data_IF_325747495970
#
_entry.id   IF_325747495970
#
_cell.length_a   1.000
_cell.length_b   1.000
_cell.length_c   1.000
_cell.angle_alpha   90.00
_cell.angle_beta   90.00
_cell.angle_gamma   90.00
#
_symmetry.space_group_name_H-M   'P 1'
#
loop_
_entity.id
_entity.type
_entity.pdbx_description
1 polymer ?
#
# COMPACT_ATOMS: atom_id res chain seq x y z
N UNK A 1 14.81 -0.59 -4.10
CA UNK A 1 14.54 -2.06 -4.63
C UNK A 1 13.96 -3.20 -3.30
N UNK A 2 13.01 -3.87 -3.60
CA UNK A 2 12.11 -5.21 -2.54
C UNK A 2 12.94 -6.55 -2.77
N UNK A 3 13.00 -7.59 -2.04
CA UNK A 3 13.63 -8.77 -2.02
C UNK A 3 12.19 -9.27 -2.16
N UNK A 4 12.32 -10.06 -3.21
CA UNK A 4 11.40 -11.01 -4.23
C UNK A 4 12.36 -12.16 -4.30
N UNK A 5 11.85 -13.08 -3.87
CA UNK A 5 12.23 -14.60 -4.10
C UNK A 5 14.13 -14.61 -4.23
N UNK A 6 14.49 -14.59 -3.31
CA UNK A 6 16.14 -13.71 -3.28
C UNK A 6 17.03 -13.27 -4.39
N UNK A 7 15.43 -12.19 -5.06
CA UNK A 7 16.27 -11.33 -6.06
C UNK A 7 16.27 -9.76 -5.75
N UNK A 8 16.41 -8.86 -5.92
CA UNK A 8 16.05 -7.63 -5.40
C UNK A 8 15.58 -6.81 -6.90
N UNK A 9 14.25 -6.78 -6.47
CA UNK A 9 13.23 -5.58 -7.81
C UNK A 9 13.23 -4.51 -7.64
N UNK A 10 13.77 -3.92 -8.59
CA UNK A 10 13.52 -2.69 -8.77
C UNK A 10 11.98 -1.76 -8.89
N UNK A 11 11.30 -1.55 -7.67
CA UNK A 11 9.80 -0.61 -7.80
C UNK A 11 9.77 0.57 -7.55
N UNK A 12 9.41 1.04 -8.85
CA UNK A 12 9.26 3.06 -9.23
C UNK A 12 8.19 3.17 -8.13
N UNK A 13 8.16 4.57 -7.23
CA UNK A 13 7.18 4.06 -6.59
C UNK A 13 6.10 5.05 -7.60
N UNK A 14 6.09 5.73 -8.58
CA UNK A 14 4.68 5.72 -9.45
C UNK A 14 4.08 4.34 -10.11
N UNK A 15 4.80 3.35 -9.77
CA UNK A 15 3.90 1.95 -10.21
C UNK A 15 3.17 1.09 -9.27
N UNK A 16 3.63 1.75 -7.82
CA UNK A 16 2.96 1.40 -6.67
C UNK A 16 1.89 1.78 -6.31
N UNK A 17 0.60 0.65 -6.10
CA UNK A 17 -0.57 1.04 -6.20
C UNK A 17 -1.03 1.17 -4.44
N UNK A 18 -0.73 -0.18 -4.47
CA UNK A 18 -0.89 -0.87 -2.39
C UNK A 18 -0.82 -1.28 -1.94
N UNK A 19 -0.60 -1.64 -0.80
CA UNK A 19 0.25 -2.73 -0.22
C UNK A 19 -0.52 -3.71 0.52
N UNK A 20 -0.31 -4.46 0.28
CA UNK A 20 -1.56 -5.81 1.47
C UNK A 20 -0.72 -6.91 2.55
N UNK A 21 -0.69 -6.94 3.49
CA UNK A 21 -0.05 -7.43 4.79
C UNK A 21 -1.15 -8.99 4.49
N UNK A 22 -0.24 -10.10 4.35
CA UNK A 22 -0.49 -11.20 4.38
C UNK A 22 0.31 -11.76 5.76
N UNK A 23 0.08 -12.92 6.06
CA UNK A 23 0.38 -13.73 7.28
C UNK A 23 2.22 -13.83 7.15
N UNK A 24 2.74 -14.40 6.50
CA UNK A 24 3.91 -13.99 6.30
C UNK A 24 4.73 -13.67 5.35
N UNK A 25 4.05 -13.24 4.80
CA UNK A 25 4.53 -11.77 3.90
C UNK A 25 3.74 -10.32 3.15
N UNK A 26 3.85 -9.55 2.37
CA UNK A 26 3.48 -8.52 1.97
C UNK A 26 3.10 -8.74 0.38
N UNK A 27 1.83 -8.55 0.07
CA UNK A 27 1.84 -8.24 -1.33
C UNK A 27 1.81 -6.79 -1.83
N UNK A 28 2.60 -6.71 -3.13
CA UNK A 28 3.12 -5.41 -3.37
C UNK A 28 2.22 -5.30 -4.76
N UNK A 29 1.32 -4.27 -4.95
CA UNK A 29 0.63 -4.10 -5.92
C UNK A 29 0.86 -3.42 -7.07
N UNK A 30 1.58 -3.24 -7.99
CA UNK A 30 1.81 -2.70 -8.39
C UNK A 30 1.13 -2.51 -10.11
N UNK A 31 1.21 -1.04 -10.73
CA UNK A 31 0.72 -1.12 -12.23
C UNK A 31 0.62 -2.08 -13.32
N UNK A 32 1.91 -2.86 -13.33
CA UNK A 32 2.17 -3.65 -14.15
C UNK A 32 2.49 -5.28 -13.55
N UNK A 33 2.72 -5.87 -11.71
CA UNK A 33 2.14 -6.96 -11.69
C UNK A 33 2.18 -6.85 -10.30
N UNK A 34 2.51 -8.04 -9.82
CA UNK A 34 2.19 -7.63 -8.22
C UNK A 34 3.22 -8.91 -8.12
N UNK A 35 4.34 -8.41 -6.57
CA UNK A 35 5.01 -8.85 -5.85
C UNK A 35 4.86 -9.63 -4.53
N UNK A 36 5.59 -10.56 -4.04
CA UNK A 36 5.31 -11.17 -2.84
C UNK A 36 6.51 -11.15 -1.98
N UNK A 37 6.65 -10.19 -1.22
CA UNK A 37 7.94 -10.41 -0.11
C UNK A 37 8.00 -10.77 1.17
N UNK A 38 9.31 -11.14 1.77
CA UNK A 38 8.69 -11.42 3.42
C UNK A 38 9.45 -10.42 4.20
N UNK A 39 9.32 -9.14 4.05
CA UNK A 39 9.48 -8.14 4.99
C UNK A 39 7.79 -7.66 5.88
N UNK A 40 8.11 -7.09 6.99
CA UNK A 40 6.82 -6.51 7.97
C UNK A 40 6.66 -5.62 6.51
N UNK A 41 4.97 -5.32 7.48
CA UNK A 41 4.24 -4.31 6.97
C UNK A 41 4.87 -2.89 7.65
N UNK A 42 5.12 -3.09 8.76
CA UNK A 42 6.01 -2.24 9.81
C UNK A 42 7.07 -1.45 8.77
N UNK A 43 8.55 -2.32 8.83
CA UNK A 43 9.15 -2.27 7.61
C UNK A 43 8.84 -1.56 6.33
N UNK A 44 8.38 -2.09 5.65
CA UNK A 44 7.83 -1.71 4.51
C UNK A 44 7.67 0.10 4.63
N UNK A 45 6.75 -0.05 5.68
CA UNK A 45 6.00 1.30 6.04
C UNK A 45 7.27 2.40 6.40
N UNK A 46 8.19 2.39 6.73
CA UNK A 46 9.63 3.08 6.92
C UNK A 46 10.20 3.40 5.86
N UNK A 47 10.18 2.35 4.83
CA UNK A 47 11.05 2.65 3.81
C UNK A 47 10.29 3.27 2.70
N UNK A 48 8.56 3.81 2.59
CA UNK A 48 8.18 4.61 1.67
C UNK A 48 7.85 6.14 1.87
N UNK A 49 8.14 6.84 1.65
CA UNK A 49 7.74 8.50 1.45
C UNK A 49 6.57 8.44 2.51
N UNK A 50 5.88 9.23 3.64
CA UNK A 50 5.00 9.32 4.00
C UNK A 50 4.33 10.41 2.93
N UNK A 51 4.47 11.02 2.88
CA UNK A 51 3.29 12.18 2.13
C UNK A 51 3.33 11.55 0.31
N UNK A 52 3.77 10.37 0.16
CA UNK A 52 3.16 9.86 -1.34
C UNK A 52 2.52 8.52 -0.85
N UNK A 53 2.78 8.16 0.42
CA UNK A 53 2.11 6.48 0.66
C UNK A 53 1.02 6.66 2.42
N UNK A 54 -0.12 6.49 2.04
CA UNK A 54 -0.81 6.34 3.64
C UNK A 54 -0.94 4.79 4.15
N UNK A 55 -0.74 5.11 5.37
CA UNK A 55 -1.08 3.43 5.60
C UNK A 55 -2.74 3.77 6.28
N UNK A 56 -3.95 3.16 5.89
CA UNK A 56 -5.13 3.23 6.01
C UNK A 56 -5.87 2.00 6.49
N UNK A 57 -5.19 0.93 7.17
CA UNK A 57 -5.95 0.03 7.70
C UNK A 57 -4.46 -0.74 8.06
N UNK A 58 -4.67 -1.48 9.07
CA UNK A 58 -3.99 -2.53 9.37
C UNK A 58 -2.60 -3.48 8.73
N UNK A 59 -3.48 -3.37 7.72
CA UNK A 59 -3.10 -4.60 6.66
C UNK A 59 -2.86 -3.80 5.01
N UNK A 60 -3.24 -2.67 4.77
CA UNK A 60 -3.39 -1.79 3.79
C UNK A 60 -2.30 -0.56 4.00
N UNK A 61 -1.63 0.06 2.93
CA UNK A 61 -0.96 0.79 2.28
C UNK A 61 -1.62 1.47 1.35
N UNK A 62 -1.71 2.55 0.76
CA UNK A 62 -1.74 3.21 -0.33
C UNK A 62 -1.29 3.89 -1.10
N UNK A 63 -1.14 4.20 -2.30
CA UNK A 63 -0.18 5.57 -3.02
C UNK A 63 -1.45 6.33 -2.87
N UNK A 64 -0.99 7.70 -2.69
CA UNK A 64 -2.21 8.55 -2.72
C UNK A 64 -2.56 9.32 -3.89
N UNK A 65 -1.41 9.23 -4.92
CA UNK A 65 -1.90 9.56 -5.99
C UNK A 65 -2.71 8.57 -7.30
N UNK A 66 -2.95 7.72 -6.06
CA UNK A 66 -3.46 6.65 -7.11
C UNK A 66 -5.09 6.16 -6.48
N UNK A 67 -5.76 7.32 -5.57
CA UNK A 67 -7.02 7.32 -5.65
C UNK A 67 -7.59 7.50 -5.81
N UNK A 68 -8.77 7.22 -6.53
CA UNK A 68 -9.89 7.69 -7.39
C UNK A 68 -11.10 8.32 -6.50
N UNK A 69 -11.60 7.61 -5.46
CA UNK A 69 -12.72 7.55 -4.67
C UNK A 69 -12.52 6.95 -3.18
N UNK A 70 -13.20 7.79 -2.27
CA UNK A 70 -13.51 7.40 -1.10
C UNK A 70 -14.53 7.46 -0.37
N UNK A 71 -15.16 6.69 0.44
CA UNK A 71 -16.12 7.46 1.38
C UNK A 71 -15.44 7.17 2.88
N UNK A 72 -16.21 7.29 4.21
CA UNK A 72 -15.86 7.23 5.87
C UNK A 72 -14.91 5.88 5.53
N UNK A 73 -15.43 4.75 5.14
CA UNK A 73 -15.25 3.40 5.16
C UNK A 73 -14.06 2.23 4.31
N UNK A 74 -14.11 3.42 3.22
CA UNK A 74 -13.17 2.28 1.68
C UNK A 74 -12.76 3.72 1.26
N UNK A 75 -11.73 3.17 0.41
CA UNK A 75 -10.86 3.99 -0.61
C UNK A 75 -10.61 3.20 -1.73
N UNK A 76 -11.06 3.63 -3.31
CA UNK A 76 -10.76 3.16 -4.17
C UNK A 76 -9.82 3.57 -4.97
N UNK A 77 -8.96 2.22 -5.34
CA UNK A 77 -7.78 2.77 -5.87
C UNK A 77 -7.65 2.06 -7.23
N UNK A 78 -7.35 2.40 -8.28
CA UNK A 78 -7.04 1.43 -9.31
C UNK A 78 -8.24 0.14 -9.88
N UNK A 79 -9.78 1.06 -9.34
CA UNK A 79 -10.76 -0.24 -9.54
C UNK A 79 -10.46 -0.94 -8.27
N UNK A 80 -9.90 -1.20 -7.41
CA UNK A 80 -10.00 -1.79 -6.21
C UNK A 80 -10.67 -1.31 -4.92
N UNK A 81 -11.66 -1.27 -4.04
CA UNK A 81 -12.26 -1.04 -3.55
C UNK A 81 -11.20 -1.61 -1.90
N UNK A 82 -10.74 -0.92 -1.16
CA UNK A 82 -9.86 -0.93 0.00
C UNK A 82 -10.49 -0.48 1.04
N UNK A 83 -10.44 -1.15 2.70
CA UNK A 83 -11.26 -0.95 3.80
C UNK A 83 -10.60 0.12 4.47
N UNK A 84 -11.06 0.86 5.07
CA UNK A 84 -10.42 2.10 5.77
C UNK A 84 -10.70 1.44 7.24
N UNK A 85 -9.09 1.42 8.22
CA UNK A 85 -9.97 0.52 9.15
C UNK A 85 -9.86 1.30 10.48
N UNK A 86 -11.00 1.47 11.40
CA UNK A 86 -11.24 1.68 12.39
C UNK A 86 -10.30 3.07 12.70
N UNK A 87 -9.15 2.76 13.72
CA UNK A 87 -8.51 3.59 13.61
C UNK A 87 -7.43 4.48 13.21
N UNK A 88 -8.11 4.51 11.64
CA UNK A 88 -7.20 4.93 11.17
C UNK A 88 -8.19 6.34 10.03
N UNK A 89 -9.47 6.24 10.76
CA UNK A 89 -10.71 7.10 10.05
C UNK A 89 -10.08 8.22 9.84
N UNK A 90 -10.50 8.88 8.69
CA UNK A 90 -10.55 10.44 8.83
C UNK A 90 -9.12 11.31 8.26
N UNK A 91 -8.07 10.40 8.18
CA UNK A 91 -6.95 10.02 7.11
C UNK A 91 -6.85 10.52 5.87
N UNK A 92 -7.76 9.91 5.92
CA UNK A 92 -8.08 10.33 3.95
C UNK A 92 -8.18 12.05 3.97
N UNK A 93 -9.20 12.46 4.69
CA UNK A 93 -9.62 13.69 4.63
C UNK A 93 -8.55 14.73 4.43
N UNK A 94 -7.46 14.47 5.39
CA UNK A 94 -6.66 15.39 5.94
C UNK A 94 -5.50 15.36 4.78
N UNK A 95 -5.60 14.83 4.00
CA UNK A 95 -4.28 14.62 2.82
C UNK A 95 -4.44 15.84 1.95
#
# INVERSE_FOLDING_TARGET
>A
FLNVQKKKVKILFSELVYIESQREYIKVITTKKVYLSKISTHEIETLLPSNLFKRIHRSFIISISKIESYTAETVEVNGVSIPIGRDYRGIIEKL
#
